data_IF_058007897313
#
_entry.id   IF_058007897313
#
_cell.length_a   1.000
_cell.length_b   1.000
_cell.length_c   1.000
_cell.angle_alpha   90.00
_cell.angle_beta   90.00
_cell.angle_gamma   90.00
#
_symmetry.space_group_name_H-M   'P 1'
#
loop_
_entity.id
_entity.type
_entity.pdbx_description
1 polymer ?
#
# COMPACT_ATOMS: atom_id res chain seq x y z
N UNK A 1 -22.79 -12.83 15.76
CA UNK A 1 -22.71 -12.79 14.45
C UNK A 1 -21.36 -12.90 13.79
N UNK A 2 -21.73 -13.10 12.67
CA UNK A 2 -20.39 -13.26 11.74
C UNK A 2 -20.15 -11.73 10.96
N UNK A 3 -19.07 -11.37 11.80
CA UNK A 3 -18.94 -9.99 10.89
C UNK A 3 -18.28 -9.95 9.46
N UNK A 4 -18.80 -9.60 8.87
CA UNK A 4 -17.85 -9.12 7.37
C UNK A 4 -17.20 -7.76 7.66
N UNK A 5 -16.46 -7.18 7.13
CA UNK A 5 -15.58 -6.35 7.06
C UNK A 5 -14.88 -5.69 5.84
N UNK A 6 -14.81 -4.59 5.24
CA UNK A 6 -14.57 -4.31 3.69
C UNK A 6 -13.60 -3.50 3.68
N UNK A 7 -12.84 -3.51 2.49
CA UNK A 7 -12.13 -2.14 2.45
C UNK A 7 -12.02 -1.70 0.97
N UNK A 8 -11.36 -0.21 0.95
CA UNK A 8 -11.27 -0.24 -1.05
C UNK A 8 -9.63 -0.08 -0.56
N UNK A 9 -9.02 -0.23 -1.98
CA UNK A 9 -7.30 -0.47 -2.09
C UNK A 9 -6.97 -0.09 -3.17
N UNK A 10 -6.87 1.46 -2.90
CA UNK A 10 -6.18 1.91 -4.02
C UNK A 10 -4.44 1.55 -3.70
N UNK A 11 -4.00 2.24 -4.84
CA UNK A 11 -2.37 2.84 -5.12
C UNK A 11 -1.96 3.76 -6.43
N UNK A 12 -0.60 4.33 -6.26
CA UNK A 12 0.14 4.82 -7.10
C UNK A 12 -1.20 5.68 -7.51
N UNK A 13 -1.51 6.49 -7.08
CA UNK A 13 -2.56 7.54 -7.44
C UNK A 13 -1.54 8.92 -7.79
N UNK A 14 -0.34 9.70 -7.10
CA UNK A 14 0.49 10.17 -7.71
C UNK A 14 -0.06 11.67 -8.41
N UNK A 15 -0.61 12.14 -7.24
CA UNK A 15 -1.37 13.78 -7.42
C UNK A 15 -0.62 14.53 -7.51
N UNK A 16 -0.06 15.85 -8.27
CA UNK A 16 0.97 16.56 -9.02
C UNK A 16 -0.07 17.65 -8.21
N UNK A 17 1.40 19.18 -9.04
CA UNK A 17 0.66 20.28 -8.33
C UNK A 17 -0.36 20.64 -8.80
N UNK A 18 -0.51 20.21 -10.48
CA UNK A 18 -1.46 20.65 -11.19
C UNK A 18 -3.11 19.85 -11.33
N UNK A 19 -2.96 19.21 -10.27
CA UNK A 19 -3.79 18.45 -9.88
C UNK A 19 -5.26 18.96 -9.23
N UNK A 20 -6.48 19.12 -9.72
CA UNK A 20 -7.45 19.56 -9.56
C UNK A 20 -7.80 21.48 -9.98
N UNK A 21 -6.38 21.85 -11.28
CA UNK A 21 -6.41 22.79 -11.92
C UNK A 21 -7.21 22.74 -12.93
N UNK A 22 -7.34 23.91 -14.08
CA UNK A 22 -8.19 24.39 -14.98
C UNK A 22 -7.69 23.13 -16.21
N UNK A 23 -6.25 22.20 -16.04
CA UNK A 23 -5.30 21.94 -16.98
C UNK A 23 -5.72 20.58 -16.60
N UNK A 24 -6.26 19.98 -15.68
CA UNK A 24 -6.01 18.40 -14.88
C UNK A 24 -6.83 17.52 -15.68
N UNK A 25 -5.97 16.77 -16.55
CA UNK A 25 -6.47 16.12 -17.68
C UNK A 25 -7.10 14.89 -17.08
N UNK A 26 -6.80 14.51 -15.61
CA UNK A 26 -7.11 13.42 -14.28
C UNK A 26 -8.40 13.41 -13.76
N UNK A 27 -9.09 14.38 -13.67
CA UNK A 27 -10.21 15.14 -12.86
C UNK A 27 -10.61 13.82 -13.10
N UNK A 28 -11.76 14.04 -14.85
CA UNK A 28 -12.37 13.18 -15.06
C UNK A 28 -12.87 11.80 -14.27
N UNK A 29 -10.87 10.85 -14.22
CA UNK A 29 -10.60 9.89 -13.77
C UNK A 29 -11.15 9.72 -12.17
N UNK A 30 -11.13 10.37 -11.72
CA UNK A 30 -11.03 10.50 -10.06
C UNK A 30 -12.35 10.83 -10.09
N UNK A 31 -13.30 11.66 -10.92
CA UNK A 31 -14.58 11.51 -10.53
C UNK A 31 -14.93 10.62 -10.99
N UNK A 32 -15.24 9.53 -11.75
CA UNK A 32 -15.13 8.23 -12.27
C UNK A 32 -14.68 7.26 -11.06
N UNK A 33 -14.01 7.19 -10.55
CA UNK A 33 -13.33 6.18 -9.21
C UNK A 33 -14.51 6.95 -8.13
N UNK A 34 -15.43 8.26 -8.06
CA UNK A 34 -16.10 8.41 -6.90
C UNK A 34 -17.63 8.07 -7.31
N UNK A 35 -17.48 8.38 -8.70
CA UNK A 35 -19.28 7.22 -9.10
C UNK A 35 -19.16 6.21 -9.08
N UNK A 36 -18.14 5.20 -9.54
CA UNK A 36 -18.15 4.05 -9.33
C UNK A 36 -18.69 3.57 -7.75
N UNK A 37 -17.83 4.02 -6.85
CA UNK A 37 -17.64 3.31 -5.60
C UNK A 37 -19.26 4.12 -5.05
N UNK A 38 -19.93 5.02 -5.37
CA UNK A 38 -20.73 5.40 -4.48
C UNK A 38 -22.05 4.73 -5.69
N UNK A 39 -22.07 4.28 -6.50
CA UNK A 39 -23.05 3.65 -7.37
C UNK A 39 -22.91 2.11 -6.96
N UNK A 40 -21.78 1.58 -6.91
CA UNK A 40 -21.85 -0.42 -6.81
C UNK A 40 -20.93 -0.15 -5.28
N UNK A 41 -20.42 0.21 -4.87
CA UNK A 41 -19.73 -0.11 -3.86
C UNK A 41 -20.49 -0.51 -2.33
N UNK A 42 -21.69 0.29 -2.08
CA UNK A 42 -22.54 -0.17 -1.21
C UNK A 42 -23.62 -1.23 -1.41
N UNK A 43 -23.59 -1.69 -2.56
CA UNK A 43 -24.26 -3.30 -2.97
C UNK A 43 -23.47 -4.56 -2.65
N UNK A 44 -22.04 -4.22 -2.96
CA UNK A 44 -21.29 -5.34 -2.75
C UNK A 44 -20.64 -5.52 -1.25
N UNK A 45 -20.37 -4.46 -1.16
CA UNK A 45 -19.82 -4.24 -0.03
C UNK A 45 -20.67 -4.15 1.86
N UNK A 46 -20.18 -5.09 2.51
CA UNK A 46 -20.41 -4.70 3.75
C UNK A 46 -19.91 -4.06 4.65
N UNK A 47 -20.32 -3.37 5.78
CA UNK A 47 -18.95 -2.66 6.77
C UNK A 47 -18.12 -2.23 6.23
N UNK A 48 -17.89 -1.00 5.56
CA UNK A 48 -16.62 -0.92 5.06
C UNK A 48 -16.02 -0.08 6.05
N UNK A 49 -14.93 -0.50 6.78
CA UNK A 49 -13.91 -0.13 7.71
C UNK A 49 -12.95 0.77 7.00
N UNK A 50 -12.61 1.17 6.27
CA UNK A 50 -11.98 2.26 5.46
C UNK A 50 -11.14 2.08 4.08
N UNK A 51 -10.31 2.65 3.54
CA UNK A 51 -9.40 2.97 2.41
C UNK A 51 -8.03 2.89 2.96
N UNK A 52 -7.61 1.42 1.81
CA UNK A 52 -6.01 1.54 2.30
C UNK A 52 -5.63 1.75 0.74
N UNK A 53 -4.16 2.69 1.42
CA UNK A 53 -3.39 3.15 0.08
C UNK A 53 -2.25 2.41 0.27
N UNK A 54 -1.31 1.87 -0.78
CA UNK A 54 -0.44 1.27 -0.62
C UNK A 54 0.62 1.87 -1.95
N UNK A 55 0.72 3.29 -1.25
CA UNK A 55 1.68 4.46 -1.29
C UNK A 55 1.89 4.98 -3.14
N UNK A 56 2.62 5.99 -3.23
CA UNK A 56 2.36 6.52 -4.51
C UNK A 56 1.58 7.77 -4.29
N UNK A 57 1.23 8.17 -3.03
CA UNK A 57 -0.09 9.17 -2.78
C UNK A 57 0.60 10.54 -3.50
N UNK A 58 1.46 10.89 -3.85
CA UNK A 58 1.97 12.21 -4.68
C UNK A 58 3.38 11.79 -5.55
N UNK A 59 3.14 12.74 -6.36
CA UNK A 59 3.84 12.40 -7.29
C UNK A 59 5.46 12.90 -6.85
N UNK A 60 5.73 13.89 -5.98
CA UNK A 60 7.03 14.51 -5.75
C UNK A 60 6.89 14.76 -4.25
N UNK A 61 6.16 13.99 -3.04
CA UNK A 61 6.14 14.73 -1.91
C UNK A 61 5.95 16.07 -1.52
N UNK A 62 5.11 16.85 -2.42
CA UNK A 62 4.98 17.97 -1.89
C UNK A 62 3.92 17.90 -1.16
N UNK A 63 3.84 19.36 0.02
CA UNK A 63 2.41 19.35 0.47
C UNK A 63 1.58 19.48 0.15
N UNK A 64 1.17 20.57 -1.47
CA UNK A 64 -0.34 20.70 -2.18
C UNK A 64 -0.50 19.44 -2.45
N UNK A 65 -0.05 18.76 -3.16
CA UNK A 65 -0.01 17.19 -3.31
C UNK A 65 -0.79 16.68 -2.65
N UNK A 66 -0.45 16.12 -1.37
CA UNK A 66 -1.11 15.86 -0.12
C UNK A 66 -2.55 16.49 0.10
N UNK A 67 -2.37 18.13 -0.15
CA UNK A 67 -3.41 18.39 0.89
C UNK A 67 -5.27 18.05 -0.84
N UNK A 68 -4.36 17.55 -2.11
CA UNK A 68 -5.56 17.69 -2.65
C UNK A 68 -5.86 15.88 -2.65
N UNK A 69 -4.68 15.17 -2.45
CA UNK A 69 -4.75 13.73 -1.81
C UNK A 69 -5.96 13.43 -0.86
N UNK A 70 -6.23 14.52 0.27
CA UNK A 70 -6.76 14.41 1.22
C UNK A 70 -7.93 14.63 0.48
N UNK A 71 -8.64 15.84 -0.28
CA UNK A 71 -9.44 16.30 -0.48
C UNK A 71 -10.44 15.03 -1.33
N UNK A 72 -9.60 14.27 -2.04
CA UNK A 72 -10.23 13.07 -2.75
C UNK A 72 -10.34 11.55 -2.02
N UNK A 73 -9.99 11.60 -1.19
CA UNK A 73 -9.81 10.66 -0.32
C UNK A 73 -11.32 10.83 0.93
N UNK A 74 -11.51 11.78 1.13
CA UNK A 74 -12.67 12.48 2.18
C UNK A 74 -13.59 12.53 1.22
N UNK A 75 -14.11 12.80 -0.39
CA UNK A 75 -14.86 12.40 -1.08
C UNK A 75 -15.23 11.01 -1.40
N UNK A 76 -14.29 9.90 -0.96
CA UNK A 76 -14.60 8.84 -1.19
C UNK A 76 -15.44 8.41 -0.17
N UNK A 77 -14.60 8.76 1.02
CA UNK A 77 -15.36 8.18 2.68
C UNK A 77 -16.80 9.00 3.06
N UNK A 78 -16.89 10.18 2.17
CA UNK A 78 -18.01 10.60 2.85
C UNK A 78 -19.51 9.54 1.68
N UNK A 79 -18.71 9.52 0.40
CA UNK A 79 -19.46 8.81 -0.10
C UNK A 79 -19.73 7.13 0.23
N UNK A 80 -19.13 6.59 1.11
CA UNK A 80 -18.90 5.51 1.93
C UNK A 80 -19.89 5.55 3.70
N UNK A 81 -19.90 6.92 3.97
CA UNK A 81 -20.19 6.86 5.08
C UNK A 81 -19.41 6.64 6.12
N UNK A 82 -18.15 6.47 5.72
CA UNK A 82 -16.92 6.45 6.79
C UNK A 82 -16.10 7.73 7.60
N UNK A 83 -15.59 7.31 8.79
CA UNK A 83 -15.07 8.43 8.97
C UNK A 83 -13.87 9.07 8.41
N UNK A 84 -13.28 10.28 7.86
CA UNK A 84 -12.24 10.57 6.67
C UNK A 84 -11.23 10.26 7.28
N UNK A 85 -10.81 9.71 8.75
CA UNK A 85 -9.97 9.61 9.62
C UNK A 85 -9.56 7.93 9.01
N UNK A 86 -10.80 7.24 8.51
CA UNK A 86 -10.45 5.90 8.18
C UNK A 86 -9.32 5.80 6.85
N UNK A 87 -8.78 5.99 6.94
CA UNK A 87 -7.45 5.96 5.66
C UNK A 87 -6.35 5.24 6.08
N UNK A 88 -5.51 4.18 5.53
CA UNK A 88 -4.62 3.33 6.08
C UNK A 88 -3.83 3.32 4.83
N UNK A 89 -2.42 3.63 5.38
CA UNK A 89 -1.29 4.20 4.05
C UNK A 89 -0.02 3.89 4.49
N UNK A 90 0.87 3.60 3.53
CA UNK A 90 2.21 3.47 3.43
C UNK A 90 3.05 4.21 2.51
N UNK A 91 4.33 4.89 2.41
CA UNK A 91 4.49 5.42 1.87
C UNK A 91 5.42 4.76 0.38
N UNK A 92 5.38 5.33 -0.99
CA UNK A 92 6.01 5.10 -2.04
C UNK A 92 7.33 5.80 -2.17
N UNK A 93 8.28 5.60 -3.59
CA UNK A 93 8.88 5.81 -4.05
C UNK A 93 8.92 7.50 -4.59
N UNK A 94 7.35 8.09 -4.74
CA UNK A 94 7.24 9.04 -4.78
C UNK A 94 6.76 9.75 -3.94
N UNK A 95 6.86 9.17 -2.12
CA UNK A 95 6.50 10.16 -1.46
C UNK A 95 7.77 10.40 -0.51
N UNK A 96 8.71 9.98 -1.28
CA UNK A 96 10.06 11.02 -0.53
C UNK A 96 10.30 12.39 -0.75
N UNK A 97 11.02 12.96 -0.19
CA UNK A 97 11.88 14.12 -1.15
C UNK A 97 13.16 14.03 -0.94
N UNK A 98 12.95 14.00 -2.77
CA UNK A 98 14.01 13.47 -3.42
C UNK A 98 15.25 14.60 -3.57
N UNK A 99 14.90 15.78 -3.04
CA UNK A 99 16.02 16.88 -2.49
C UNK A 99 17.21 16.77 -1.34
N UNK A 100 16.68 15.75 -0.36
CA UNK A 100 17.29 15.44 1.24
C UNK A 100 18.10 14.14 0.80
N UNK A 101 17.80 13.30 -0.29
CA UNK A 101 18.08 11.84 -0.81
C UNK A 101 19.28 12.43 -1.67
N UNK A 102 20.43 13.46 -2.44
CA UNK A 102 21.29 13.28 -3.14
C UNK A 102 22.60 12.75 -2.91
N UNK A 103 23.62 12.33 -3.78
CA UNK A 103 24.66 12.23 -4.10
C UNK A 103 25.88 12.50 -3.21
N UNK A 104 26.28 12.51 -1.86
CA UNK A 104 26.95 13.14 -1.02
C UNK A 104 25.97 13.69 -0.08
N UNK A 105 25.23 13.59 -0.22
CA UNK A 105 24.45 13.66 1.42
C UNK A 105 25.10 12.87 2.38
N UNK A 106 24.48 12.68 3.58
CA UNK A 106 24.47 11.87 4.89
C UNK A 106 23.58 10.77 4.80
N UNK A 107 22.79 11.13 4.41
CA UNK A 107 21.44 10.05 4.37
C UNK A 107 21.48 9.08 3.16
N UNK A 108 22.30 9.50 1.86
CA UNK A 108 23.01 8.74 0.81
C UNK A 108 23.90 8.12 1.26
N UNK A 109 24.84 8.69 1.96
CA UNK A 109 26.13 8.12 2.44
C UNK A 109 25.67 6.27 3.66
N UNK A 110 24.45 6.84 4.38
CA UNK A 110 24.24 5.31 5.26
C UNK A 110 22.99 4.63 3.93
N UNK A 111 22.07 5.09 3.35
CA UNK A 111 21.51 4.59 2.18
C UNK A 111 22.32 3.17 1.37
N UNK A 112 23.78 4.03 0.94
CA UNK A 112 25.06 3.32 0.21
C UNK A 112 25.98 2.60 0.85
N UNK A 113 25.40 2.70 2.33
CA UNK A 113 25.79 1.49 3.33
C UNK A 113 25.07 0.29 3.25
N UNK A 114 23.82 0.56 3.79
CA UNK A 114 22.82 -0.79 3.67
C UNK A 114 22.51 -1.13 2.12
N UNK A 115 22.53 -0.77 0.96
CA UNK A 115 22.35 -1.00 -0.36
C UNK A 115 23.98 -2.40 -0.21
N UNK A 116 24.91 -2.09 -0.06
CA UNK A 116 26.11 -2.95 0.36
C UNK A 116 25.69 -4.24 1.07
N UNK A 117 25.11 -4.47 1.85
CA UNK A 117 24.83 -5.72 3.05
C UNK A 117 24.03 -6.44 1.54
N UNK A 118 24.85 -7.37 1.63
CA UNK A 118 24.48 -8.80 0.74
C UNK A 118 24.05 -9.69 1.59
N UNK A 119 23.54 -9.60 2.75
CA UNK A 119 23.29 -10.86 3.05
C UNK A 119 21.75 -10.19 4.32
N UNK A 120 20.97 -10.54 4.47
CA UNK A 120 19.60 -10.71 5.80
C UNK A 120 19.97 -10.00 6.94
N UNK A 121 21.07 -10.70 7.39
CA UNK A 121 21.51 -10.19 8.87
C UNK A 121 22.48 -9.24 8.69
N UNK A 122 23.27 -8.97 7.59
CA UNK A 122 23.94 -7.90 7.57
C UNK A 122 22.92 -6.37 7.08
N UNK A 123 22.20 -6.89 6.64
CA UNK A 123 21.12 -5.71 6.59
C UNK A 123 20.30 -5.48 8.03
N UNK A 124 19.86 -6.54 8.59
CA UNK A 124 19.10 -6.36 10.05
C UNK A 124 20.35 -5.78 11.11
N UNK A 125 21.35 -5.90 11.12
CA UNK A 125 22.44 -5.50 11.52
C UNK A 125 22.87 -4.19 11.51
N UNK A 126 23.24 -3.33 10.18
CA UNK A 126 23.02 -2.15 10.15
C UNK A 126 21.71 -1.76 10.41
N UNK A 127 20.65 -1.87 10.04
CA UNK A 127 19.53 -1.40 10.50
C UNK A 127 19.47 -0.94 11.94
N UNK A 128 19.56 -1.72 12.64
CA UNK A 128 20.06 -1.97 13.90
C UNK A 128 20.99 -1.16 14.78
N UNK A 129 21.93 -0.95 14.12
CA UNK A 129 22.84 -0.28 14.57
C UNK A 129 22.36 1.19 14.72
N UNK A 130 22.13 2.08 12.91
CA UNK A 130 21.42 3.14 13.01
C UNK A 130 20.43 3.63 13.75
N UNK A 131 19.58 2.45 14.01
CA UNK A 131 17.97 2.30 14.89
C UNK A 131 18.90 2.64 16.36
N UNK A 132 20.06 2.06 16.77
CA UNK A 132 20.52 2.84 17.97
C UNK A 132 21.16 4.22 18.20
N UNK A 133 21.47 4.36 17.33
CA UNK A 133 22.72 6.30 17.26
C UNK A 133 20.64 6.77 16.48
N UNK A 134 20.82 7.80 17.38
CA UNK A 134 19.72 8.83 17.30
C UNK A 134 19.84 9.31 15.76
N UNK A 135 21.14 10.37 16.14
CA UNK A 135 21.45 10.99 14.45
C UNK A 135 21.19 10.31 13.57
N UNK A 136 21.49 8.96 13.15
CA UNK A 136 21.44 8.56 12.17
C UNK A 136 20.18 7.39 12.22
N UNK A 137 19.53 7.50 12.99
CA UNK A 137 17.89 7.09 12.74
C UNK A 137 17.44 8.57 12.18
N UNK A 138 17.37 9.55 12.88
CA UNK A 138 16.43 10.65 12.38
C UNK A 138 17.06 11.11 11.09
N UNK A 139 18.12 11.16 10.36
CA UNK A 139 18.70 11.27 9.33
C UNK A 139 17.80 9.94 8.25
N UNK A 140 18.18 8.65 8.78
CA UNK A 140 17.12 8.02 7.70
C UNK A 140 16.11 8.05 7.25
N UNK A 141 15.15 8.86 8.32
CA UNK A 141 13.59 8.85 8.17
C UNK A 141 13.34 10.21 7.69
N UNK A 142 14.59 11.02 7.61
CA UNK A 142 14.39 12.51 6.78
C UNK A 142 13.31 12.74 6.03
N UNK A 143 13.91 12.03 4.57
CA UNK A 143 13.12 12.14 3.24
C UNK A 143 11.83 11.93 2.98
N UNK A 144 11.46 11.21 4.27
CA UNK A 144 9.47 10.85 4.31
C UNK A 144 9.17 11.93 5.33
N UNK A 145 10.00 13.31 6.06
CA UNK A 145 9.20 14.16 6.95
C UNK A 145 8.03 14.42 6.25
N UNK A 146 8.28 15.42 5.15
CA UNK A 146 6.62 15.86 4.39
C UNK A 146 5.78 15.01 4.27
N UNK A 147 5.79 13.55 4.05
CA UNK A 147 4.92 12.57 3.68
C UNK A 147 4.44 11.96 4.92
N UNK A 148 5.09 12.25 6.73
CA UNK A 148 4.60 12.17 7.70
C UNK A 148 4.07 13.55 8.17
N UNK A 149 4.12 14.47 8.03
CA UNK A 149 3.74 15.63 8.86
C UNK A 149 2.36 15.79 8.02
N UNK A 150 2.72 16.17 6.60
CA UNK A 150 1.57 16.60 5.98
C UNK A 150 0.01 15.44 5.63
N UNK A 151 0.84 14.58 5.96
CA UNK A 151 -0.40 13.77 5.31
C UNK A 151 -0.78 12.18 6.43
N UNK A 152 0.02 11.74 6.31
CA UNK A 152 -0.18 10.17 7.66
C UNK A 152 0.25 10.52 8.79
N UNK A 153 0.88 11.59 9.23
CA UNK A 153 -0.07 11.95 10.99
C UNK A 153 -1.18 12.05 11.05
N UNK A 154 -2.11 12.33 9.91
CA UNK A 154 -3.39 12.58 10.52
C UNK A 154 -4.41 11.14 10.51
N UNK A 155 -3.87 10.26 9.64
CA UNK A 155 -4.36 9.40 9.88
C UNK A 155 -3.80 8.22 10.54
N UNK A 156 -2.56 8.63 11.87
CA UNK A 156 -2.16 7.83 12.64
C UNK A 156 -0.82 6.72 11.79
N UNK A 157 -0.65 6.94 10.67
CA UNK A 157 0.05 6.10 9.70
C UNK A 157 1.41 5.95 9.52
N UNK A 158 2.10 7.65 10.09
CA UNK A 158 3.18 8.36 10.39
C UNK A 158 4.27 7.18 10.57
N UNK A 159 5.29 7.07 9.67
CA UNK A 159 6.52 6.26 9.86
C UNK A 159 7.85 6.72 9.93
N UNK A 160 8.70 7.01 11.63
CA UNK A 160 9.53 7.49 11.68
C UNK A 160 10.73 7.03 12.70
N UNK A 161 11.73 7.15 12.90
CA UNK A 161 12.77 6.56 13.95
C UNK A 161 12.36 5.69 14.92
N UNK A 162 10.86 5.89 15.80
CA UNK A 162 10.13 5.45 16.82
C UNK A 162 9.16 4.51 16.43
N UNK A 163 8.56 4.71 15.51
CA UNK A 163 7.41 3.67 14.90
C UNK A 163 7.79 3.28 13.54
N UNK A 164 8.87 2.66 12.77
CA UNK A 164 9.22 1.85 12.04
C UNK A 164 8.34 1.44 11.35
N UNK A 165 6.95 1.28 11.77
CA UNK A 165 6.14 0.38 11.26
C UNK A 165 4.59 1.03 11.65
N UNK A 166 3.37 0.77 11.24
CA UNK A 166 2.17 0.84 12.45
C UNK A 166 1.30 -0.27 12.46
N UNK A 167 0.14 -0.51 13.21
CA UNK A 167 -0.75 -1.25 13.21
C UNK A 167 -2.09 -1.21 13.43
N UNK A 168 -3.09 -1.21 13.00
CA UNK A 168 -4.36 -1.01 13.56
C UNK A 168 -5.72 -2.51 13.82
N UNK A 169 -5.88 -2.60 14.42
CA UNK A 169 -6.59 -4.25 14.74
C UNK A 169 -8.33 -3.66 14.44
N UNK A 170 -8.92 -4.69 14.01
CA UNK A 170 -10.25 -4.51 13.45
C UNK A 170 -10.93 -5.60 13.85
N UNK A 171 -12.25 -6.31 15.02
CA UNK A 171 -12.63 -6.67 15.31
C UNK A 171 -13.17 -7.56 14.70
N UNK A 172 -13.09 -9.42 14.03
CA UNK A 172 -13.57 -9.98 13.12
C UNK A 172 -14.78 -10.66 13.59
N UNK A 173 -14.88 -11.62 14.87
CA UNK A 173 -15.46 -11.76 15.71
C UNK A 173 -14.39 -11.73 17.34
N UNK A 174 -15.82 -12.84 18.14
CA UNK A 174 -15.28 -12.70 20.03
C UNK A 174 -13.82 -12.89 20.04
N UNK A 175 -13.19 -13.64 18.84
CA UNK A 175 -11.84 -14.60 19.39
C UNK A 175 -10.86 -13.86 18.24
N UNK A 176 -11.25 -13.55 17.24
CA UNK A 176 -10.68 -13.30 16.11
C UNK A 176 -10.41 -11.89 15.78
N UNK A 177 -8.97 -11.27 15.73
CA UNK A 177 -8.93 -10.17 14.96
C UNK A 177 -7.72 -9.91 13.68
N UNK A 178 -8.28 -9.11 12.49
CA UNK A 178 -7.64 -8.69 11.56
C UNK A 178 -6.53 -7.28 11.93
N UNK A 179 -5.39 -8.43 12.06
CA UNK A 179 -4.54 -6.86 12.16
C UNK A 179 -3.82 -6.26 10.94
N UNK A 180 -4.08 -4.74 10.59
CA UNK A 180 -3.41 -4.65 9.66
C UNK A 180 -2.10 -3.96 10.01
N UNK A 181 -1.59 -3.70 9.13
CA UNK A 181 -0.50 -3.47 9.71
C UNK A 181 0.81 -3.07 8.25
N UNK A 182 0.97 -1.63 8.08
CA UNK A 182 1.76 -0.93 7.12
C UNK A 182 3.49 -1.06 7.39
N UNK A 183 4.00 -1.85 6.43
CA UNK A 183 5.31 -2.19 6.34
C UNK A 183 5.91 -0.94 5.74
N UNK A 184 7.28 -0.31 5.91
CA UNK A 184 7.98 0.58 5.07
C UNK A 184 9.10 -0.08 4.49
N UNK A 185 8.84 0.40 2.69
CA UNK A 185 10.32 -0.34 1.77
C UNK A 185 10.91 0.91 1.08
N UNK A 186 10.73 1.87 1.83
CA UNK A 186 11.36 3.16 1.17
C UNK A 186 12.76 3.53 1.68
N UNK A 187 13.04 2.98 2.70
CA UNK A 187 14.21 2.99 3.43
C UNK A 187 15.44 3.81 2.88
N UNK A 188 15.77 3.26 1.83
CA UNK A 188 16.83 3.08 0.94
C UNK A 188 15.96 3.99 -0.51
N UNK A 189 14.56 4.40 -0.85
CA UNK A 189 14.76 5.35 -1.89
C UNK A 189 15.55 6.09 -2.06
N UNK A 190 15.41 6.70 -3.23
CA UNK A 190 16.22 8.04 -3.40
C UNK A 190 15.77 8.24 -5.45
N UNK A 191 15.70 9.94 -5.97
CA UNK A 191 16.00 10.16 -6.75
C UNK A 191 16.82 8.86 -8.52
N UNK A 192 17.25 7.90 -7.48
CA UNK A 192 18.40 7.20 -8.50
C UNK A 192 17.54 6.00 -8.69
N UNK A 193 16.42 5.89 -7.52
CA UNK A 193 15.34 4.22 -7.87
C UNK A 193 15.33 4.27 -9.68
N UNK A 194 14.85 4.73 -10.35
CA UNK A 194 14.79 4.27 -11.84
C UNK A 194 16.22 4.85 -12.26
N UNK A 195 17.24 4.85 -12.07
CA UNK A 195 18.33 5.63 -12.68
C UNK A 195 18.44 4.45 -14.07
N UNK A 196 18.81 3.27 -13.86
CA UNK A 196 18.56 2.31 -14.55
C UNK A 196 17.23 1.84 -15.15
N UNK A 197 17.16 2.24 -16.32
CA UNK A 197 15.70 1.84 -17.25
C UNK A 197 15.24 0.42 -17.29
N UNK A 198 16.45 -0.18 -17.27
CA UNK A 198 16.30 -1.99 -17.60
C UNK A 198 16.15 -2.60 -16.17
N UNK A 199 16.64 -2.24 -15.19
CA UNK A 199 16.69 -3.00 -13.43
C UNK A 199 16.12 -1.92 -12.17
N UNK A 200 14.68 -2.45 -11.93
CA UNK A 200 14.59 -1.71 -10.84
C UNK A 200 15.68 -1.50 -9.14
N UNK A 201 16.32 -0.42 -8.44
CA UNK A 201 16.89 -0.35 -7.44
C UNK A 201 15.86 -1.86 -6.68
N UNK A 202 16.56 -2.52 -6.21
CA UNK A 202 16.10 -3.15 -4.71
C UNK A 202 16.26 -2.79 -3.68
N UNK A 203 15.13 -2.45 -3.04
CA UNK A 203 14.41 -2.14 -1.31
C UNK A 203 14.61 -2.88 -0.80
N UNK A 204 15.16 -2.47 0.63
CA UNK A 204 15.43 -2.92 1.82
C UNK A 204 14.35 -3.25 2.79
N UNK A 205 13.62 -4.23 3.24
CA UNK A 205 12.61 -4.78 4.24
C UNK A 205 13.79 -5.26 5.50
N UNK A 206 14.09 -4.63 6.43
CA UNK A 206 14.33 -5.52 7.87
C UNK A 206 13.38 -6.55 8.61
N UNK A 207 14.15 -7.70 8.98
CA UNK A 207 13.24 -8.44 9.59
C UNK A 207 12.53 -8.00 10.86
N UNK A 208 12.81 -6.91 11.20
CA UNK A 208 11.92 -5.98 12.15
C UNK A 208 10.87 -5.82 12.22
N UNK A 209 10.41 -5.62 11.17
CA UNK A 209 9.49 -5.46 10.42
C UNK A 209 8.15 -6.42 10.52
N UNK A 210 8.55 -7.75 10.07
CA UNK A 210 7.97 -9.25 10.58
C UNK A 210 6.96 -9.13 11.85
N UNK A 211 5.65 -9.28 11.37
CA UNK A 211 4.88 -9.62 12.74
C UNK A 211 5.29 -10.58 13.37
N UNK A 212 5.23 -10.69 14.73
CA UNK A 212 5.18 -11.93 15.81
C UNK A 212 3.79 -12.59 15.57
N UNK A 213 4.04 -13.83 15.88
CA UNK A 213 2.69 -14.72 15.78
C UNK A 213 2.16 -14.24 16.91
N UNK A 214 0.62 -14.28 17.19
CA UNK A 214 0.09 -13.97 18.48
C UNK A 214 -1.57 -15.18 18.24
N UNK A 215 -2.16 -15.65 19.17
CA UNK A 215 -3.05 -16.09 19.34
C UNK A 215 -4.11 -15.14 18.65
N UNK A 216 -5.12 -15.64 18.14
CA UNK A 216 -6.35 -15.09 17.46
C UNK A 216 -6.10 -13.85 16.37
N UNK A 217 -5.06 -13.28 16.65
CA UNK A 217 -4.57 -12.78 15.18
C UNK A 217 -3.84 -13.10 13.98
N UNK A 218 -5.01 -12.22 13.10
CA UNK A 218 -4.84 -13.01 11.62
C UNK A 218 -4.26 -11.77 10.78
N UNK A 219 -2.98 -11.45 9.96
CA UNK A 219 -2.64 -9.99 10.01
C UNK A 219 -2.82 -10.27 8.55
N UNK A 220 -2.44 -9.07 7.70
CA UNK A 220 -3.13 -8.47 6.66
C UNK A 220 -2.25 -7.16 6.69
N UNK A 221 -1.04 -6.92 5.69
CA UNK A 221 0.43 -5.97 5.25
C UNK A 221 -0.42 -4.92 4.20
N UNK A 222 0.32 -4.00 4.22
CA UNK A 222 0.17 -3.11 3.31
C UNK A 222 1.64 -2.68 3.19
N UNK A 223 2.50 -2.97 2.05
CA UNK A 223 3.47 -2.31 1.22
C UNK A 223 3.75 -1.55 -0.16
N UNK A 224 4.39 -0.69 -0.42
CA UNK A 224 4.35 -0.20 -1.58
C UNK A 224 5.12 -0.94 -2.49
N UNK A 225 6.26 -1.53 -2.89
CA UNK A 225 6.88 -2.80 -3.04
C UNK A 225 6.78 -3.58 -2.63
N UNK A 226 6.56 -5.04 -4.07
CA UNK A 226 6.29 -6.32 -3.95
C UNK A 226 7.49 -6.85 -3.52
N UNK A 227 7.53 -8.18 -3.61
CA UNK A 227 8.25 -8.62 -3.15
C UNK A 227 9.55 -8.92 -3.78
N UNK A 228 9.27 -9.23 -5.31
CA UNK A 228 10.27 -9.10 -6.21
C UNK A 228 11.17 -8.03 -6.26
N UNK A 229 10.46 -6.70 -5.87
CA UNK A 229 11.72 -5.31 -5.23
C UNK A 229 12.15 -5.66 -4.33
N UNK A 230 12.85 -6.57 -3.65
CA UNK A 230 13.13 -6.34 -1.82
C UNK A 230 14.06 -7.03 -2.04
N UNK A 231 15.24 -6.39 -1.63
CA UNK A 231 17.24 -6.49 -1.35
C UNK A 231 16.99 -8.21 -0.18
N UNK A 232 16.53 -9.30 -0.98
CA UNK A 232 16.30 -10.52 0.33
C UNK A 232 16.71 -11.58 -0.42
N UNK A 233 18.23 -11.90 -0.01
CA UNK A 233 19.31 -12.57 -0.63
C UNK A 233 18.76 -13.82 -0.93
N UNK A 234 18.05 -14.25 0.37
CA UNK A 234 17.66 -15.95 0.65
C UNK A 234 16.54 -15.91 0.77
N UNK A 235 15.51 -14.90 0.19
CA UNK A 235 14.08 -14.74 0.37
C UNK A 235 13.80 -14.83 1.78
N UNK A 236 14.73 -14.56 2.83
CA UNK A 236 14.35 -14.61 4.50
C UNK A 236 13.45 -13.76 4.72
N UNK A 237 13.03 -12.82 4.67
CA UNK A 237 12.38 -11.98 4.94
C UNK A 237 10.55 -12.09 4.08
N UNK A 238 11.00 -12.25 2.93
CA UNK A 238 9.51 -13.14 1.90
C UNK A 238 9.00 -13.96 2.48
N UNK A 239 9.50 -15.36 2.93
CA UNK A 239 9.33 -16.18 3.62
C UNK A 239 9.04 -16.43 4.88
N UNK A 240 9.53 -15.40 5.64
CA UNK A 240 8.70 -14.84 6.71
C UNK A 240 7.38 -14.42 7.04
N UNK A 241 7.23 -13.44 6.20
CA UNK A 241 5.84 -12.91 5.77
C UNK A 241 5.01 -13.41 5.44
N UNK A 242 5.31 -14.89 3.99
CA UNK A 242 4.74 -15.60 3.97
C UNK A 242 3.99 -16.41 4.91
N UNK A 243 4.55 -16.82 5.82
CA UNK A 243 4.42 -17.65 6.70
C UNK A 243 3.53 -17.14 7.61
N UNK A 244 3.75 -15.78 8.15
CA UNK A 244 2.69 -14.89 8.74
C UNK A 244 1.47 -14.12 8.94
N UNK A 245 1.46 -13.43 7.11
CA UNK A 245 0.73 -12.56 6.96
C UNK A 245 -0.66 -13.31 6.01
N UNK A 246 -1.56 -13.39 6.15
CA UNK A 246 -2.39 -14.04 5.50
C UNK A 246 -3.26 -13.00 3.98
N UNK A 247 -2.76 -11.77 4.29
CA UNK A 247 -3.19 -11.29 2.83
C UNK A 247 -2.36 -10.11 3.08
N UNK A 248 -1.90 -9.99 2.11
CA UNK A 248 -0.57 -9.11 1.59
C UNK A 248 -0.96 -8.23 0.65
N UNK A 249 -0.77 -6.31 0.75
CA UNK A 249 -1.09 -5.58 -0.74
C UNK A 249 -0.14 -4.89 -1.09
N UNK A 250 0.06 -4.74 -2.09
CA UNK A 250 1.03 -4.09 -2.73
C UNK A 250 0.82 -2.90 -4.16
N UNK A 251 1.73 -2.36 -4.09
CA UNK A 251 1.82 -1.32 -5.44
C UNK A 251 2.41 -0.94 -6.43
N UNK A 252 3.38 -0.42 -7.13
CA UNK A 252 4.42 0.19 -7.74
C UNK A 252 4.56 -0.49 -8.59
N UNK A 253 4.05 -1.70 -9.37
CA UNK A 253 4.04 -2.57 -10.27
C UNK A 253 3.09 -1.58 -11.71
N UNK A 254 1.87 -1.18 -10.88
CA UNK A 254 1.15 -0.78 -11.62
C UNK A 254 0.29 -1.69 -12.60
N UNK A 255 0.33 -3.43 -11.77
CA UNK A 255 0.01 -4.55 -12.39
C UNK A 255 -1.30 -5.02 -11.53
N UNK A 256 -2.32 -4.97 -11.53
CA UNK A 256 -3.38 -5.36 -10.80
C UNK A 256 -3.28 -6.97 -10.73
N UNK A 257 -3.05 -7.96 -9.92
CA UNK A 257 -3.09 -9.42 -9.61
C UNK A 257 -3.16 -9.81 -8.31
N UNK A 258 -3.71 -10.95 -8.21
CA UNK A 258 -4.48 -11.94 -7.49
C UNK A 258 -3.42 -12.89 -7.77
N UNK A 259 -2.29 -13.54 -6.45
CA UNK A 259 -1.71 -14.82 -6.17
C UNK A 259 -1.72 -15.34 -5.11
N UNK A 260 -1.96 -16.51 -4.96
CA UNK A 260 -1.81 -17.42 -3.94
C UNK A 260 -0.33 -18.08 -3.38
N UNK A 261 0.50 -17.95 -2.52
CA UNK A 261 1.49 -18.80 -2.03
C UNK A 261 1.01 -18.97 -0.82
N UNK A 262 1.27 -20.74 -0.57
CA UNK A 262 0.94 -21.47 0.62
C UNK A 262 -0.35 -20.82 1.03
N UNK A 263 -0.57 -20.28 2.30
CA UNK A 263 -1.60 -19.71 3.01
C UNK A 263 -1.83 -18.49 2.95
N UNK A 264 -1.08 -17.58 1.87
CA UNK A 264 -1.26 -16.38 1.70
C UNK A 264 -1.76 -15.72 0.63
N UNK A 265 -2.47 -14.94 0.48
CA UNK A 265 -2.70 -14.19 -0.59
C UNK A 265 -2.15 -12.52 -1.03
N UNK A 266 -1.80 -12.63 -2.20
CA UNK A 266 -0.86 -11.27 -2.77
C UNK A 266 -1.53 -10.66 -3.22
N UNK A 267 -1.68 -9.57 -3.32
CA UNK A 267 -2.77 -8.78 -4.05
C UNK A 267 -2.34 -7.38 -4.62
N UNK A 268 -1.73 -7.26 -6.11
CA UNK A 268 -1.45 -5.47 -6.55
C UNK A 268 -3.00 -5.26 -6.92
N UNK A 269 -3.06 -3.89 -6.50
CA UNK A 269 -4.32 -2.80 -6.63
C UNK A 269 -4.12 -2.07 -8.28
N UNK A 270 -3.06 -2.97 -9.44
CA UNK A 270 -3.01 -2.56 -9.98
C UNK A 270 -2.70 -0.17 -9.94
N UNK A 271 -2.15 0.48 -10.72
CA UNK A 271 -2.57 1.94 -10.74
C UNK A 271 -3.41 2.94 -10.38
N UNK A 272 -4.22 3.18 -10.03
CA UNK A 272 -5.53 4.13 -9.27
C UNK A 272 -5.19 5.33 -10.50
N UNK A 273 -4.18 5.85 -11.01
CA UNK A 273 -3.95 6.99 -11.90
C UNK A 273 -2.79 6.45 -12.37
N UNK A 274 -2.36 5.88 -13.34
CA UNK A 274 -1.12 5.79 -14.23
C UNK A 274 -0.90 7.47 -14.76
N UNK A 275 0.62 7.17 -15.84
CA UNK A 275 0.66 8.36 -15.95
C UNK A 275 0.22 8.03 -17.88
N UNK A 276 -0.31 8.99 -17.70
CA UNK A 276 -1.14 9.05 -19.53
C UNK A 276 0.16 8.22 -20.60
N UNK A 277 1.02 8.30 -20.64
CA UNK A 277 2.18 8.04 -21.35
C UNK A 277 2.66 6.80 -21.07
N UNK A 278 2.00 6.17 -20.04
CA UNK A 278 2.48 4.74 -19.89
C UNK A 278 1.50 3.46 -21.06
N UNK A 279 2.41 2.60 -21.53
CA UNK A 279 1.96 1.81 -23.00
C UNK A 279 0.59 1.12 -21.98
N UNK A 280 -0.51 0.71 -22.47
CA UNK A 280 -1.51 0.12 -22.12
C UNK A 280 -2.19 1.14 -21.06
N UNK A 281 -1.80 2.07 -20.94
CA UNK A 281 -2.82 3.00 -19.66
C UNK A 281 -4.20 2.81 -19.44
N UNK A 282 -3.87 2.39 -17.93
CA UNK A 282 -5.12 1.32 -17.67
C UNK A 282 -5.67 1.35 -16.37
N UNK A 283 -6.10 3.03 -15.74
CA UNK A 283 -6.77 2.92 -14.70
C UNK A 283 -7.62 1.34 -13.58
N UNK A 284 -6.62 1.03 -12.63
CA UNK A 284 -7.42 -0.15 -12.03
C UNK A 284 -7.31 -0.03 -10.16
N UNK A 285 -8.52 -0.32 -9.48
CA UNK A 285 -7.81 -0.63 -8.09
C UNK A 285 -9.38 -1.78 -7.42
N UNK A 286 -9.13 -2.01 -6.27
CA UNK A 286 -9.54 -3.04 -5.67
C UNK A 286 -10.89 -2.86 -4.74
N UNK A 287 -11.68 -3.74 -4.82
CA UNK A 287 -12.29 -3.64 -3.43
C UNK A 287 -12.13 -4.95 -2.26
N UNK A 288 -12.13 -4.83 -1.19
CA UNK A 288 -11.87 -6.39 -0.58
C UNK A 288 -12.73 -6.37 0.42
N UNK A 289 -13.67 -7.52 0.48
CA UNK A 289 -14.39 -8.44 1.43
C UNK A 289 -13.99 -9.21 2.47
N UNK A 290 -13.50 -9.37 3.34
CA UNK A 290 -13.00 -10.04 4.15
C UNK A 290 -14.41 -11.14 5.19
N UNK A 291 -14.55 -11.99 5.50
CA UNK A 291 -15.37 -12.71 6.03
C UNK A 291 -14.68 -13.70 6.99
N UNK A 292 -14.56 -14.16 8.09
CA UNK A 292 -14.25 -15.27 8.93
C UNK A 292 -15.49 -16.21 8.58
N UNK A 293 -15.46 -17.61 8.23
CA UNK A 293 -16.30 -18.95 7.96
C UNK A 293 -15.53 -20.05 8.85
N UNK A 294 -16.64 -20.48 9.56
CA UNK A 294 -16.49 -21.79 10.07
C UNK A 294 -16.94 -23.48 9.81
N UNK A 295 -16.29 -24.22 9.13
CA UNK A 295 -16.08 -25.11 8.62
C UNK A 295 -15.98 -26.53 9.11
N UNK A 296 -16.59 -27.22 9.62
CA UNK A 296 -16.44 -28.26 10.19
C UNK A 296 -15.31 -28.12 12.00
N UNK A 297 -15.40 -27.17 12.38
CA UNK A 297 -14.71 -26.90 13.68
C UNK A 297 -13.41 -26.24 13.49
N UNK A 298 -13.31 -25.78 12.51
CA UNK A 298 -12.06 -25.49 11.23
C UNK A 298 -12.67 -23.52 11.30
N UNK A 299 -11.69 -22.62 11.57
CA UNK A 299 -11.78 -21.31 11.46
C UNK A 299 -10.95 -21.19 10.20
N UNK A 300 -11.68 -20.07 8.64
CA UNK A 300 -11.11 -19.91 7.27
C UNK A 300 -11.26 -18.21 7.38
N UNK A 301 -10.25 -17.45 6.78
CA UNK A 301 -11.01 -16.46 5.77
C UNK A 301 -11.56 -16.30 4.74
N UNK A 302 -12.90 -16.02 4.53
CA UNK A 302 -12.64 -15.99 3.44
C UNK A 302 -13.30 -14.41 2.37
N UNK A 303 -12.16 -14.44 1.85
CA UNK A 303 -11.32 -13.42 0.71
C UNK A 303 -12.39 -12.94 -0.19
N UNK A 304 -13.19 -12.34 -1.09
CA UNK A 304 -13.51 -11.53 -2.23
C UNK A 304 -13.14 -10.54 -2.49
N UNK A 305 -12.54 -10.44 -3.31
CA UNK A 305 -11.75 -9.51 -4.23
C UNK A 305 -12.58 -8.92 -5.33
N UNK A 306 -13.16 -7.47 -5.21
CA UNK A 306 -13.30 -7.19 -6.89
C UNK A 306 -12.91 -6.25 -7.35
N UNK A 307 -12.15 -6.83 -8.89
CA UNK A 307 -11.48 -5.70 -9.27
C UNK A 307 -11.87 -4.86 -10.23
N UNK A 308 -11.58 -3.87 -10.01
CA UNK A 308 -12.34 -2.46 -10.84
C UNK A 308 -11.16 -2.10 -11.99
N UNK A 309 -11.81 -2.03 -13.31
CA UNK A 309 -11.04 -1.23 -14.36
C UNK A 309 -11.70 -0.36 -15.30
N UNK A 310 -11.22 0.84 -15.27
CA UNK A 310 -11.56 1.67 -16.34
C UNK A 310 -11.96 0.99 -17.59
N UNK A 311 -12.79 1.16 -18.34
CA UNK A 311 -13.45 0.95 -19.95
C UNK A 311 -12.99 1.94 -20.57
N UNK A 312 -12.05 2.39 -21.44
CA UNK A 312 -11.61 2.90 -22.38
C UNK A 312 -13.11 3.76 -23.43
N UNK A 313 -13.73 2.61 -23.73
CA UNK A 313 -14.90 2.69 -24.70
C UNK A 313 -16.11 3.73 -24.07
N UNK A 314 -16.42 3.64 -22.65
CA UNK A 314 -17.60 3.75 -21.81
C UNK A 314 -17.59 5.08 -20.70
N UNK A 315 -15.68 5.06 -21.04
CA UNK A 315 -15.54 6.07 -19.68
C UNK A 315 -15.60 5.98 -18.41
N UNK A 316 -16.51 4.29 -17.74
CA UNK A 316 -16.68 3.99 -16.68
C UNK A 316 -15.68 2.86 -16.24
N UNK A 317 -15.76 2.53 -14.53
CA UNK A 317 -15.49 1.55 -14.11
C UNK A 317 -16.41 0.22 -14.08
N UNK A 318 -15.75 -0.67 -14.72
CA UNK A 318 -16.33 -2.29 -14.25
C UNK A 318 -15.91 -3.07 -13.65
N UNK A 319 -16.78 -4.08 -13.37
CA UNK A 319 -15.63 -5.38 -12.62
C UNK A 319 -14.82 -6.11 -13.81
N UNK A 320 -13.72 -6.33 -13.27
CA UNK A 320 -12.67 -6.77 -14.49
C UNK A 320 -13.39 -8.72 -13.83
N UNK A 321 -13.78 -9.21 -14.55
CA UNK A 321 -14.39 -10.47 -14.44
C UNK A 321 -13.21 -11.44 -15.64
N UNK A 322 -13.33 -12.70 -14.73
CA UNK A 322 -12.80 -13.86 -15.80
C UNK A 322 -13.85 -14.13 -16.74
N UNK A 323 -13.55 -14.22 -18.23
CA UNK A 323 -14.58 -14.45 -19.18
C UNK A 323 -15.72 -15.43 -19.19
N UNK A 324 -15.50 -16.51 -18.42
CA UNK A 324 -16.34 -17.32 -17.90
C UNK A 324 -17.29 -16.99 -16.54
N UNK A 325 -17.24 -16.11 -15.74
CA UNK A 325 -17.51 -15.92 -14.61
C UNK A 325 -18.60 -15.21 -14.83
N UNK A 326 -20.00 -15.36 -14.18
CA UNK A 326 -21.08 -14.07 -13.69
C UNK A 326 -20.91 -13.45 -12.25
N UNK A 327 -19.44 -13.69 -11.67
CA UNK A 327 -19.57 -13.13 -10.43
C UNK A 327 -18.85 -11.92 -10.73
N UNK A 328 -18.84 -11.09 -9.64
CA UNK A 328 -18.62 -9.81 -10.08
C UNK A 328 -17.08 -9.80 -9.04
N UNK A 329 -16.87 -10.82 -8.45
CA UNK A 329 -15.48 -10.90 -7.48
C UNK A 329 -14.75 -12.50 -7.98
N UNK A 330 -13.72 -12.45 -7.39
CA UNK A 330 -13.03 -13.90 -6.88
C UNK A 330 -12.57 -13.67 -5.41
N UNK A 331 -12.89 -15.46 -5.31
CA UNK A 331 -13.29 -15.58 -3.83
C UNK A 331 -12.09 -16.68 -3.48
N UNK A 332 -11.53 -16.52 -2.64
CA UNK A 332 -10.59 -17.45 -2.25
C UNK A 332 -10.64 -17.59 -0.43
#
# INVERSE_FOLDING_TARGET
MKKSISFIHLSDIHFTKFSGDSFDIDQNLRDEIIRDISRNAKTCLENVEGILVCGDIAFSSQESEYEKAEVFLKKIADVLSISETAVYCVPGNHDIDQSIAYEGSVLHLIQSELEKANTSVAIDSKLGGYARDKSSNDTLFKHIETYNEKFAGKYSCNINNEKPNWQVDFPLNDNNILRLYGLNSIVISSKDDHKDKTKDKLMIIGKYQVPKNEDGVTYMSLCHHPPECWKDPNNDVQKMINKRVRIQLYGHKHIQEIRRIDDSLIIGSGATQPSRFEEGWNPRYNWINIQVVEIKCDTFLNVKIYQRILTPEEDEFIADKDDDSSDEFKEY
#
